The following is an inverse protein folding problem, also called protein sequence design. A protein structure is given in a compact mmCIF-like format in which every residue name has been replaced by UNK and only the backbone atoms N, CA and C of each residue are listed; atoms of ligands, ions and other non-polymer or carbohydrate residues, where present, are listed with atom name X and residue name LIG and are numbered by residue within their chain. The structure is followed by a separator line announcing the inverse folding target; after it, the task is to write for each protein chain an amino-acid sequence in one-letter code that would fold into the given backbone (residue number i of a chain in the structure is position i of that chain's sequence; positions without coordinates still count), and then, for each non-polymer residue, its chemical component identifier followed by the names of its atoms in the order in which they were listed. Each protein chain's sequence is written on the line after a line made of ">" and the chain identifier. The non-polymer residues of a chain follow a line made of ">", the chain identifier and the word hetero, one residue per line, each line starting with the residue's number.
data_IF_515820613440
#
_entry.id   IF_515820613440
#
_cell.length_a   1.000
_cell.length_b   1.000
_cell.length_c   1.000
_cell.angle_alpha   90.00
_cell.angle_beta   90.00
_cell.angle_gamma   90.00
#
_symmetry.space_group_name_H-M   'P 1'
#
loop_
_entity.id
_entity.type
_entity.pdbx_description
1 polymer ?
#
# COMPACT_ATOMS: atom_id res chain seq x y z
N UNK A 1 28.42 12.22 50.56
CA UNK A 1 26.91 12.38 49.64
C UNK A 1 26.74 13.60 48.99
N UNK A 2 27.48 14.45 48.81
CA UNK A 2 26.82 15.53 47.73
C UNK A 2 27.47 15.14 46.39
N UNK A 3 28.75 14.58 46.53
CA UNK A 3 29.64 13.71 45.68
C UNK A 3 28.34 12.83 44.45
N UNK A 4 28.08 12.04 45.12
CA UNK A 4 27.30 10.87 44.89
C UNK A 4 25.77 11.79 44.33
N UNK A 5 25.34 12.36 45.08
CA UNK A 5 24.16 12.61 44.30
C UNK A 5 24.46 13.77 43.12
N UNK A 6 25.54 14.24 42.95
CA UNK A 6 25.87 14.80 41.95
C UNK A 6 26.14 13.99 40.40
N UNK A 7 26.70 12.85 40.86
CA UNK A 7 26.67 11.76 39.64
C UNK A 7 25.58 10.89 39.19
N UNK A 8 24.77 11.25 40.34
CA UNK A 8 23.32 10.62 39.76
C UNK A 8 22.37 11.74 39.18
N UNK A 9 22.74 13.16 39.47
CA UNK A 9 21.89 14.38 38.47
C UNK A 9 22.66 14.45 37.40
N UNK A 10 23.43 14.27 36.92
CA UNK A 10 24.44 14.68 35.97
C UNK A 10 23.79 12.74 34.73
N UNK A 11 24.26 11.90 36.03
CA UNK A 11 23.76 10.52 34.58
C UNK A 11 21.87 10.80 34.22
N UNK A 12 21.05 11.20 35.17
CA UNK A 12 19.62 11.72 34.53
C UNK A 12 19.74 12.89 33.34
N UNK A 13 20.38 14.52 33.69
CA UNK A 13 20.51 14.39 32.41
C UNK A 13 21.18 14.21 31.52
N UNK A 14 22.12 13.39 31.38
CA UNK A 14 22.49 12.49 30.05
C UNK A 14 21.55 11.84 29.20
N UNK A 15 20.69 10.83 30.37
CA UNK A 15 19.87 10.23 29.90
C UNK A 15 18.53 10.56 29.19
N UNK A 16 18.13 12.07 29.92
CA UNK A 16 17.01 12.92 29.01
C UNK A 16 17.53 13.72 27.98
N UNK A 17 18.85 13.61 28.10
CA UNK A 17 18.97 14.48 26.47
C UNK A 17 18.99 13.52 25.14
N UNK A 18 19.63 12.13 25.66
CA UNK A 18 19.78 10.56 25.04
C UNK A 18 17.74 10.89 24.11
N UNK A 19 17.32 11.13 25.04
CA UNK A 19 15.67 10.80 24.62
C UNK A 19 15.36 12.03 23.62
N UNK A 20 16.02 13.17 23.18
CA UNK A 20 15.54 13.93 22.43
C UNK A 20 16.10 13.61 21.07
N UNK A 21 17.56 13.00 20.82
CA UNK A 21 17.60 12.27 19.57
C UNK A 21 17.16 11.03 19.36
N UNK A 22 16.57 10.81 20.30
CA UNK A 22 15.15 9.52 20.01
C UNK A 22 13.63 9.71 19.86
N UNK A 23 13.70 11.16 19.60
CA UNK A 23 12.60 11.74 18.89
C UNK A 23 12.41 10.48 17.32
N UNK A 24 11.87 9.10 17.62
CA UNK A 24 11.44 8.80 16.77
C UNK A 24 11.07 9.03 15.59
N UNK A 25 12.23 9.43 14.21
CA UNK A 25 11.18 9.33 12.81
C UNK A 25 10.36 8.27 12.74
N UNK A 26 9.01 8.47 13.13
CA UNK A 26 8.17 7.75 12.80
C UNK A 26 8.55 7.24 11.62
N UNK A 27 8.89 5.92 11.23
CA UNK A 27 9.35 5.87 9.92
C UNK A 27 7.74 5.42 8.98
N UNK A 28 6.96 6.76 8.24
CA UNK A 28 6.09 6.69 7.53
C UNK A 28 6.13 5.22 6.42
N UNK A 29 4.98 4.33 7.46
CA UNK A 29 5.14 2.55 6.95
C UNK A 29 3.59 3.03 5.92
N UNK A 30 3.27 3.91 5.87
CA UNK A 30 1.92 3.99 5.47
C UNK A 30 2.27 5.33 4.52
N UNK A 31 1.28 4.52 3.15
CA UNK A 31 1.28 5.54 2.03
C UNK A 31 -0.32 5.63 1.20
N UNK A 32 -0.83 6.75 2.27
CA UNK A 32 -2.58 6.57 1.22
C UNK A 32 -2.29 7.49 -0.06
N UNK A 33 -3.16 7.24 -1.21
CA UNK A 33 -3.78 7.78 -2.04
C UNK A 33 -5.15 7.54 -2.60
N UNK A 34 -5.92 9.40 -2.82
CA UNK A 34 -7.01 9.06 -3.45
C UNK A 34 -7.31 8.53 -4.79
N UNK A 35 -8.40 7.61 -5.01
CA UNK A 35 -8.44 7.66 -6.42
C UNK A 35 -9.56 8.43 -7.18
N UNK A 36 -8.96 9.17 -8.13
CA UNK A 36 -9.85 10.40 -8.57
C UNK A 36 -11.36 9.75 -9.48
N UNK A 37 -12.13 10.20 -8.92
CA UNK A 37 -13.71 9.93 -9.79
C UNK A 37 -14.36 9.32 -8.59
N UNK A 38 -13.40 8.64 -7.70
CA UNK A 38 -14.05 7.89 -6.84
C UNK A 38 -14.05 8.44 -5.59
N UNK A 39 -14.73 8.26 -4.20
CA UNK A 39 -14.76 8.30 -2.93
C UNK A 39 -13.85 7.01 -2.64
N UNK A 40 -13.11 6.64 -2.98
CA UNK A 40 -12.00 5.17 -2.32
C UNK A 40 -10.28 5.89 -2.45
N UNK A 41 -9.91 6.06 -0.76
CA UNK A 41 -8.24 6.18 -0.58
C UNK A 41 -7.76 4.28 -0.49
N UNK A 42 -6.51 4.33 -1.15
CA UNK A 42 -5.81 3.13 -1.32
C UNK A 42 -5.14 3.69 0.05
N UNK A 43 -4.82 2.70 1.24
CA UNK A 43 -3.33 3.20 1.67
C UNK A 43 -2.47 1.71 1.80
N UNK A 44 -1.50 1.89 1.03
CA UNK A 44 -0.21 0.82 1.39
C UNK A 44 0.26 0.71 2.72
N UNK A 45 0.28 -0.30 3.15
CA UNK A 45 1.54 -0.15 4.35
C UNK A 45 2.34 -1.67 4.64
N UNK A 46 3.55 -1.53 4.54
CA UNK A 46 4.14 -2.52 4.99
C UNK A 46 4.42 -2.13 6.56
N UNK A 47 3.90 -3.97 7.49
CA UNK A 47 3.93 -4.19 8.51
C UNK A 47 5.80 -5.38 8.81
N UNK A 48 5.90 -4.72 10.19
CA UNK A 48 6.58 -5.61 10.68
C UNK A 48 6.61 -7.27 10.97
N UNK A 49 7.12 -8.19 10.50
CA UNK A 49 7.21 -9.68 10.20
C UNK A 49 7.44 -10.23 8.68
N UNK A 50 6.89 -9.02 7.56
CA UNK A 50 7.46 -8.58 6.35
C UNK A 50 5.56 -9.13 5.73
N UNK A 51 4.92 -8.67 6.13
CA UNK A 51 3.38 -8.20 5.82
C UNK A 51 3.18 -6.85 4.89
N UNK A 52 2.45 -7.01 4.07
CA UNK A 52 2.34 -5.79 2.94
C UNK A 52 0.64 -5.75 2.90
N UNK A 53 -0.11 -4.40 3.26
CA UNK A 53 -1.28 -4.41 3.49
C UNK A 53 -1.80 -3.38 2.36
N UNK A 54 -2.25 -3.77 1.60
CA UNK A 54 -3.23 -2.81 0.76
C UNK A 54 -4.59 -2.64 1.43
N UNK A 55 -5.26 -1.15 1.05
CA UNK A 55 -6.40 -0.99 2.07
C UNK A 55 -7.36 -0.13 1.37
N UNK A 56 -7.97 -0.83 1.65
CA UNK A 56 -9.60 0.23 0.94
C UNK A 56 -10.24 1.11 1.67
N UNK A 57 -10.91 2.31 2.16
CA UNK A 57 -11.58 2.94 2.81
C UNK A 57 -11.52 4.50 2.16
N UNK A 58 -12.91 4.70 3.01
CA UNK A 58 -13.09 6.36 2.14
C UNK A 58 -12.28 7.35 2.80
N UNK A 59 -11.62 7.13 3.83
CA UNK A 59 -10.56 8.39 4.55
C UNK A 59 -9.60 7.68 4.44
N UNK A 60 -8.52 8.11 4.85
CA UNK A 60 -6.83 7.91 4.59
C UNK A 60 -6.46 7.28 5.93
N UNK A 61 -5.75 6.29 6.28
CA UNK A 61 -5.42 5.76 7.24
C UNK A 61 -3.77 6.25 7.92
N UNK A 62 -3.53 7.32 8.91
CA UNK A 62 -2.94 7.94 9.29
C UNK A 62 -1.35 7.07 10.24
N UNK A 63 -1.84 6.23 10.33
CA UNK A 63 -1.31 4.80 11.36
C UNK A 63 -2.00 3.54 11.56
N UNK A 64 -1.30 2.53 11.37
CA UNK A 64 -1.64 0.78 11.86
C UNK A 64 -0.72 0.30 12.88
N UNK A 65 -0.94 -0.01 13.82
CA UNK A 65 -0.51 -0.95 14.64
C UNK A 65 0.54 -1.59 14.15
N UNK A 66 1.72 -2.11 14.87
CA UNK A 66 2.84 -2.80 14.62
C UNK A 66 2.28 -4.01 14.61
N UNK A 67 2.41 -4.49 15.79
CA UNK A 67 1.48 -6.14 15.93
C UNK A 67 0.54 -6.44 15.41
N UNK A 68 -0.13 -5.84 14.42
CA UNK A 68 -1.65 -6.02 13.36
C UNK A 68 -1.38 -7.35 12.58
N UNK A 69 -2.01 -8.52 13.31
CA UNK A 69 -1.94 -9.57 12.15
C UNK A 69 -3.30 -9.42 10.90
N UNK A 70 -4.21 -9.39 12.12
CA UNK A 70 -5.32 -8.63 10.59
C UNK A 70 -5.96 -7.42 10.97
N UNK A 71 -6.57 -6.78 10.15
CA UNK A 71 -7.45 -5.78 10.51
C UNK A 71 -9.02 -6.08 10.93
N UNK A 72 -9.41 -5.13 11.50
CA UNK A 72 -10.91 -5.57 11.71
C UNK A 72 -11.47 -5.57 10.39
N UNK A 73 -12.76 -6.94 10.78
CA UNK A 73 -13.20 -7.32 9.68
C UNK A 73 -14.06 -6.17 8.87
N UNK A 74 -14.33 -5.04 9.30
CA UNK A 74 -15.31 -3.87 8.74
C UNK A 74 -14.69 -3.48 7.52
N UNK A 75 -13.07 -3.35 7.66
CA UNK A 75 -12.19 -2.61 6.30
C UNK A 75 -12.27 -3.70 5.72
N UNK A 76 -11.96 -3.05 4.51
CA UNK A 76 -11.70 -4.33 3.14
C UNK A 76 -10.09 -3.55 2.30
N UNK A 77 -9.28 -5.07 2.80
CA UNK A 77 -7.99 -5.27 2.91
C UNK A 77 -7.69 -6.43 1.89
N UNK A 78 -6.05 -5.96 1.52
CA UNK A 78 -5.55 -7.74 1.34
C UNK A 78 -4.56 -7.44 1.76
N UNK A 79 -4.09 -8.56 2.72
CA UNK A 79 -2.48 -8.75 3.43
C UNK A 79 -1.90 -9.56 2.16
N UNK A 80 -0.74 -9.23 1.48
CA UNK A 80 0.46 -10.28 1.43
C UNK A 80 1.82 -10.17 1.88
N UNK A 81 2.57 -11.43 1.66
CA UNK A 81 3.63 -11.63 2.45
C UNK A 81 4.96 -11.05 1.11
N UNK A 82 5.89 -9.94 1.89
CA UNK A 82 6.75 -9.04 1.40
C UNK A 82 7.63 -10.01 0.40
N UNK A 83 7.83 -11.52 0.63
CA UNK A 83 9.03 -12.02 0.18
C UNK A 83 8.90 -12.10 -1.51
N UNK A 84 10.53 -11.68 -2.33
CA UNK A 84 9.97 -11.42 -3.34
C UNK A 84 9.19 -11.81 -4.46
N UNK A 85 8.21 -10.10 -3.77
CA UNK A 85 7.07 -10.30 -4.35
C UNK A 85 6.71 -9.50 -5.79
N UNK A 86 5.87 -10.63 -6.66
CA UNK A 86 5.59 -9.77 -8.12
C UNK A 86 4.59 -8.48 -7.20
N UNK A 87 4.01 -7.85 -8.21
CA UNK A 87 3.29 -6.39 -8.14
C UNK A 87 1.74 -6.51 -7.90
N UNK A 88 1.31 -6.34 -6.79
CA UNK A 88 -0.16 -6.09 -6.64
C UNK A 88 -0.90 -5.26 -7.58
N UNK A 89 -1.57 -5.94 -7.89
CA UNK A 89 -2.54 -5.08 -9.22
C UNK A 89 -4.12 -5.30 -9.23
N UNK A 90 -4.99 -4.41 -8.94
CA UNK A 90 -5.95 -4.55 -9.08
C UNK A 90 -6.63 -2.44 -10.06
N UNK A 91 -8.15 -3.56 -10.52
CA UNK A 91 -8.70 -2.44 -11.61
C UNK A 91 -9.90 -2.49 -10.53
N UNK A 92 -10.48 -0.52 -11.37
CA UNK A 92 -11.92 -0.53 -10.78
C UNK A 92 -12.56 0.38 -11.83
N UNK A 93 -13.95 0.34 -11.38
CA UNK A 93 -14.64 0.43 -12.46
C UNK A 93 -15.21 2.06 -11.78
N UNK A 94 -15.27 3.81 -11.94
CA UNK A 94 -15.71 4.96 -10.91
C UNK A 94 -17.43 4.34 -11.55
N UNK A 95 -17.95 4.03 -12.48
CA UNK A 95 -19.31 3.81 -12.36
C UNK A 95 -19.52 2.83 -11.56
N UNK A 96 -18.81 1.46 -11.12
CA UNK A 96 -19.31 0.69 -10.18
C UNK A 96 -18.09 0.63 -9.04
N UNK A 97 -18.61 1.64 -8.09
CA UNK A 97 -18.13 1.88 -6.82
C UNK A 97 -18.10 0.98 -5.87
N UNK A 98 -18.74 -0.55 -5.84
CA UNK A 98 -18.51 -1.26 -5.08
C UNK A 98 -17.84 -2.35 -5.20
N UNK A 99 -17.30 -2.50 -6.59
CA UNK A 99 -16.00 -3.74 -6.63
C UNK A 99 -15.13 -3.43 -6.85
N UNK A 100 -14.20 -4.35 -6.70
CA UNK A 100 -12.37 -3.94 -6.77
C UNK A 100 -11.72 -5.17 -7.14
N UNK A 101 -11.39 -5.21 -8.67
CA UNK A 101 -11.14 -6.34 -8.95
C UNK A 101 -9.42 -6.51 -8.82
N UNK A 102 -9.24 -7.63 -8.21
CA UNK A 102 -8.08 -7.95 -7.77
C UNK A 102 -7.12 -8.85 -9.21
N UNK A 103 -5.87 -9.05 -9.07
CA UNK A 103 -5.42 -9.43 -9.78
C UNK A 103 -4.55 -10.68 -9.29
N UNK A 104 -4.88 -11.97 -9.27
CA UNK A 104 -3.93 -13.22 -8.75
C UNK A 104 -2.35 -12.87 -8.79
N UNK A 105 -2.48 -13.30 -7.41
CA UNK A 105 -1.17 -13.11 -7.13
C UNK A 105 -0.78 -14.25 -6.28
N UNK A 106 0.68 -14.90 -6.05
CA UNK A 106 0.59 -16.30 -4.97
C UNK A 106 0.54 -15.87 -4.03
N UNK A 107 1.19 -14.44 -3.54
CA UNK A 107 1.86 -13.74 -2.34
C UNK A 107 0.30 -13.29 -1.61
N UNK A 108 -0.74 -13.35 -2.06
CA UNK A 108 -1.95 -12.71 -1.32
C UNK A 108 -2.13 -13.89 -0.80
N UNK A 109 -2.09 -13.57 0.92
CA UNK A 109 -2.15 -14.69 1.65
C UNK A 109 -3.66 -14.33 2.29
N UNK A 110 -4.62 -13.65 2.27
CA UNK A 110 -5.85 -12.99 2.74
C UNK A 110 -6.41 -11.84 1.86
N UNK A 111 -7.73 -12.11 1.93
CA UNK A 111 -8.85 -11.17 1.39
C UNK A 111 -9.63 -10.84 1.85
N UNK A 112 -9.90 -9.58 2.73
CA UNK A 112 -10.98 -8.92 3.63
C UNK A 112 -11.97 -8.31 2.56
N UNK A 113 -12.99 -9.30 2.32
CA UNK A 113 -14.25 -7.94 1.71
C UNK A 113 -15.20 -8.17 2.78
N UNK A 114 -15.19 -6.35 2.86
CA UNK A 114 -16.30 -5.69 4.12
C UNK A 114 -17.04 -4.99 3.24
N UNK A 115 -16.58 -3.73 3.09
CA UNK A 115 -17.01 -2.30 2.17
C UNK A 115 -17.38 -2.06 1.15
N UNK A 116 -16.29 -3.45 0.73
CA UNK A 116 -16.00 -3.29 -1.18
C UNK A 116 -15.78 -4.56 -0.80
N UNK A 117 -16.43 -4.84 -2.40
CA UNK A 117 -16.39 -6.77 -3.19
C UNK A 117 -14.85 -7.04 -3.42
N UNK A 118 -14.27 -7.34 -3.43
CA UNK A 118 -12.93 -7.68 -3.56
C UNK A 118 -13.09 -8.81 -4.70
N UNK A 119 -13.07 -9.05 -6.04
CA UNK A 119 -13.20 -9.79 -6.90
C UNK A 119 -12.13 -10.39 -7.07
N UNK A 120 -11.44 -11.56 -6.97
CA UNK A 120 -10.27 -11.97 -7.71
C UNK A 120 -10.49 -12.55 -9.09
N UNK A 121 -9.33 -12.42 -9.96
CA UNK A 121 -9.33 -12.37 -11.43
C UNK A 121 -7.60 -13.25 -11.66
N UNK A 122 -8.01 -13.82 -12.65
CA UNK A 122 -6.51 -14.31 -13.47
C UNK A 122 -6.16 -13.63 -14.64
N UNK A 123 -5.22 -13.50 -14.51
CA UNK A 123 -4.02 -12.74 -15.06
C UNK A 123 -4.57 -13.12 -16.86
N UNK A 124 -5.46 -14.10 -17.08
CA UNK A 124 -5.78 -13.93 -18.64
C UNK A 124 -7.12 -13.64 -18.68
N UNK A 125 -8.36 -13.19 -16.97
CA UNK A 125 -9.57 -12.33 -17.15
C UNK A 125 -9.13 -11.05 -17.17
N UNK A 126 -7.93 -10.92 -16.28
CA UNK A 126 -7.94 -9.35 -16.56
C UNK A 126 -7.44 -8.59 -18.19
N UNK A 127 -7.09 -9.25 -18.78
CA UNK A 127 -6.76 -8.91 -20.04
C UNK A 127 -7.56 -8.86 -20.81
N UNK A 128 -8.42 -9.92 -21.31
CA UNK A 128 -9.53 -9.94 -22.10
C UNK A 128 -10.86 -9.17 -21.44
N UNK A 129 -10.86 -8.47 -20.05
CA UNK A 129 -12.27 -8.21 -19.91
C UNK A 129 -11.84 -7.02 -19.77
N UNK A 130 -10.91 -6.86 -19.41
CA UNK A 130 -10.78 -5.17 -19.26
C UNK A 130 -9.32 -3.99 -20.17
N UNK A 131 -8.56 -5.27 -21.22
CA UNK A 131 -7.67 -4.38 -22.18
C UNK A 131 -8.47 -4.36 -23.41
N UNK A 132 -8.14 -3.35 -23.85
CA UNK A 132 -8.57 -3.07 -25.83
C UNK A 132 -7.21 -4.45 -26.40
N UNK A 133 -8.05 -5.15 -27.20
CA UNK A 133 -7.40 -6.38 -28.01
C UNK A 133 -6.20 -5.63 -28.41
N UNK A 134 -5.08 -6.51 -28.16
CA UNK A 134 -3.50 -5.92 -28.89
C UNK A 134 -3.30 -6.77 -30.48
N UNK A 135 -2.85 -6.02 -31.44
CA UNK A 135 -2.27 -6.89 -32.62
C UNK A 135 -0.71 -6.62 -32.44
N UNK A 136 -0.08 -7.61 -32.10
CA UNK A 136 1.24 -7.72 -32.33
C UNK A 136 1.72 -7.20 -31.02
N UNK A 137 3.11 -6.50 -30.76
CA UNK A 137 3.81 -6.09 -30.13
C UNK A 137 2.91 -4.73 -29.57
N UNK A 138 2.17 -4.06 -29.77
CA UNK A 138 1.47 -2.98 -29.16
C UNK A 138 1.31 -2.91 -27.43
N UNK A 139 1.65 -1.91 -26.82
CA UNK A 139 0.94 -1.48 -25.69
C UNK A 139 -0.29 -1.99 -25.10
N UNK A 140 -0.57 -2.45 -23.86
CA UNK A 140 -1.96 -2.74 -23.35
C UNK A 140 -2.42 -1.36 -23.21
N UNK A 141 -3.67 -1.49 -24.10
CA UNK A 141 -4.57 -0.46 -23.79
C UNK A 141 -5.80 -0.85 -22.96
N UNK A 142 -6.06 0.14 -21.46
CA UNK A 142 -6.93 0.15 -20.70
C UNK A 142 -8.04 0.19 -21.22
N UNK A 143 -9.54 -0.45 -21.12
CA UNK A 143 -11.16 -0.20 -21.55
C UNK A 143 -11.34 1.36 -20.88
N UNK A 144 -11.91 2.24 -21.43
CA UNK A 144 -12.93 3.20 -20.71
C UNK A 144 -14.19 2.35 -20.08
N UNK A 145 -13.95 3.04 -18.89
CA UNK A 145 -14.05 3.93 -17.98
C UNK A 145 -13.13 3.46 -16.61
N UNK A 146 -12.24 1.92 -16.78
CA UNK A 146 -11.29 1.47 -15.89
C UNK A 146 -10.41 2.37 -15.45
N UNK A 147 -10.16 2.21 -14.10
CA UNK A 147 -8.42 2.47 -13.64
C UNK A 147 -7.82 1.32 -12.99
N UNK A 148 -6.72 1.34 -13.16
CA UNK A 148 -6.19 0.23 -13.59
C UNK A 148 -4.95 0.75 -12.43
N UNK A 149 -4.32 0.22 -11.58
CA UNK A 149 -3.73 0.35 -10.42
C UNK A 149 -2.31 -0.95 -10.34
N UNK A 150 -1.02 -0.56 -10.11
CA UNK A 150 0.12 -1.51 -9.60
C UNK A 150 1.07 -0.74 -8.75
N UNK A 151 1.19 -1.82 -7.47
CA UNK A 151 2.26 -1.42 -6.87
C UNK A 151 3.43 -2.31 -6.95
N UNK A 152 4.20 -2.08 -7.31
CA UNK A 152 5.33 -2.77 -7.29
C UNK A 152 6.09 -2.70 -5.75
N UNK A 153 6.01 -3.67 -5.06
CA UNK A 153 6.26 -3.78 -3.43
C UNK A 153 7.56 -3.56 -3.59
N UNK A 154 8.64 -3.96 -4.48
CA UNK A 154 9.81 -4.35 -4.43
C UNK A 154 10.74 -2.92 -4.49
N UNK A 155 10.06 -2.12 -5.55
CA UNK A 155 10.69 -0.50 -5.53
C UNK A 155 9.92 0.45 -4.77
N UNK A 156 8.51 0.06 -4.59
CA UNK A 156 7.29 0.50 -3.79
C UNK A 156 7.40 1.84 -4.62
N UNK A 157 6.84 1.19 -6.27
CA UNK A 157 6.34 2.70 -6.81
C UNK A 157 5.04 1.89 -6.99
N UNK A 158 4.09 2.69 -7.27
CA UNK A 158 2.99 2.95 -7.64
C UNK A 158 2.48 3.57 -8.35
N UNK A 159 2.13 2.97 -9.61
CA UNK A 159 1.20 3.59 -11.01
C UNK A 159 0.00 3.17 -11.29
N UNK A 160 -0.65 4.53 -12.18
CA UNK A 160 -2.10 4.61 -11.76
C UNK A 160 -1.74 4.31 -13.84
N UNK A 161 -2.37 3.51 -14.31
CA UNK A 161 -3.20 3.37 -15.67
C UNK A 161 -4.42 3.76 -15.86
N UNK A 162 -5.09 5.13 -16.77
CA UNK A 162 -6.23 4.64 -17.30
C UNK A 162 -6.63 4.93 -19.04
N UNK A 163 -7.51 5.26 -19.42
CA UNK A 163 -8.12 5.23 -21.18
C UNK A 163 -7.05 6.17 -21.65
N UNK A 164 -5.45 5.62 -21.67
CA UNK A 164 -4.38 6.54 -22.59
C UNK A 164 -3.30 5.65 -22.34
N UNK A 165 -2.99 5.98 -23.21
CA UNK A 165 -1.16 5.35 -23.57
C UNK A 165 -0.05 5.01 -22.50
N UNK A 166 -0.38 6.68 -21.59
CA UNK A 166 0.73 6.94 -20.95
C UNK A 166 0.22 6.53 -19.00
N UNK A 167 0.90 6.22 -18.86
CA UNK A 167 0.85 5.44 -17.45
C UNK A 167 1.54 6.71 -16.16
N UNK A 168 1.04 6.77 -15.37
CA UNK A 168 1.63 7.97 -14.71
C UNK A 168 1.77 7.31 -12.78
N UNK A 169 3.06 7.73 -12.92
CA UNK A 169 3.69 6.85 -11.38
C UNK A 169 3.13 8.40 -10.69
N UNK A 170 2.29 7.93 -9.62
CA UNK A 170 2.15 8.62 -8.53
C UNK A 170 2.95 8.39 -7.07
N UNK A 171 3.94 7.08 -6.44
CA UNK A 171 4.44 7.13 -5.66
C UNK A 171 5.90 6.22 -5.94
N UNK A 172 7.04 6.68 -5.90
CA UNK A 172 8.37 6.27 -6.34
C UNK A 172 9.34 6.26 -4.51
N UNK A 173 10.14 5.06 -4.54
CA UNK A 173 11.20 5.37 -3.60
C UNK A 173 10.30 4.83 -2.43
N UNK A 174 11.15 4.55 -1.30
CA UNK A 174 11.03 3.39 -0.08
C UNK A 174 9.69 3.89 0.79
N UNK A 175 8.95 2.69 0.44
CA UNK A 175 8.07 2.42 1.77
C UNK A 175 8.80 2.55 3.70
N UNK A 176 9.69 2.78 3.32
CA UNK A 176 10.58 2.62 4.61
C UNK A 176 11.98 3.09 4.51
N UNK A 177 12.00 4.30 3.58
CA UNK A 177 13.74 5.16 3.48
C UNK A 177 15.03 3.75 2.88
N UNK A 178 14.84 4.45 2.20
CA UNK A 178 15.97 4.03 1.35
C UNK A 178 16.64 4.38 -0.09
N UNK A 179 17.04 5.45 0.03
CA UNK A 179 17.93 5.49 -1.99
C UNK A 179 19.12 5.38 -2.05
N UNK A 180 19.25 4.59 -2.68
CA UNK A 180 20.77 4.03 -3.12
C UNK A 180 21.01 5.17 -4.20
#
# INVERSE_FOLDING_TARGET
>A
MKKILLLIILNCIVLSCINDNAVTKEKKRNFSFCIPEIDLTVTTSKQAGGRFYTIFTKDSIESLPDSIVFLPDTVAYIASETQEMGPISFIINPAQKDSIYIVENPYIEYIQSSKYKLCLLKYQERESCFFEPRIGTEPLILKYPYIHIVISTDTYTIDIDRYKITQETIKKGDIYGGWQ
#
